data_IF_845846440745
#
_entry.id   IF_845846440745
#
_cell.length_a   1.000
_cell.length_b   1.000
_cell.length_c   1.000
_cell.angle_alpha   90.00
_cell.angle_beta   90.00
_cell.angle_gamma   90.00
#
_symmetry.space_group_name_H-M   'P 1'
#
loop_
_entity.id
_entity.type
_entity.pdbx_description
1 polymer ?
#
# COMPACT_ATOMS: atom_id res chain seq x y z
N UNK A 1 13.33 2.20 -3.39
CA UNK A 1 13.39 0.89 -2.75
C UNK A 1 11.84 0.47 -3.61
N UNK A 2 11.79 -1.14 -4.44
CA UNK A 2 10.78 -1.18 -5.11
C UNK A 2 9.45 -1.80 -4.21
N UNK A 3 8.42 -1.23 -4.13
CA UNK A 3 7.10 -2.25 -3.80
C UNK A 3 7.33 -3.95 -3.89
N UNK A 4 8.22 -4.20 -3.74
CA UNK A 4 8.27 -5.72 -3.83
C UNK A 4 7.18 -6.71 -3.93
N UNK A 5 6.20 -6.59 -2.33
CA UNK A 5 5.34 -7.23 -2.14
C UNK A 5 4.20 -7.21 -2.90
N UNK A 6 3.63 -5.93 -3.46
CA UNK A 6 2.06 -6.13 -4.28
C UNK A 6 2.92 -6.40 -6.44
N UNK A 7 4.04 -6.12 -5.95
CA UNK A 7 4.68 -6.86 -7.80
C UNK A 7 5.28 -8.58 -7.23
N UNK A 8 5.54 -8.81 -6.47
CA UNK A 8 5.24 -10.29 -5.96
C UNK A 8 4.06 -11.31 -5.96
N UNK A 9 3.09 -10.95 -5.26
CA UNK A 9 1.83 -11.24 -4.88
C UNK A 9 0.72 -10.94 -6.40
N UNK A 10 0.83 -9.79 -7.77
CA UNK A 10 0.27 -10.05 -8.31
C UNK A 10 0.46 -11.46 -9.55
N UNK A 11 1.58 -11.95 -9.16
CA UNK A 11 1.69 -12.89 -9.82
C UNK A 11 1.52 -14.69 -9.31
N UNK A 12 0.98 -14.22 -7.63
CA UNK A 12 1.03 -15.37 -6.77
C UNK A 12 -0.82 -15.28 -7.01
N UNK A 13 -1.27 -16.61 -6.90
CA UNK A 13 -2.54 -17.32 -6.80
C UNK A 13 -3.05 -17.14 -5.03
N UNK A 14 -4.60 -16.93 -5.44
CA UNK A 14 -5.37 -16.70 -4.17
C UNK A 14 -4.61 -18.25 -2.79
N UNK A 15 -5.09 -19.38 -3.80
CA UNK A 15 -4.05 -20.66 -2.86
C UNK A 15 -3.07 -20.35 -2.43
N UNK A 16 -1.98 -20.04 -3.39
CA UNK A 16 -0.61 -19.70 -2.95
C UNK A 16 -0.11 -18.73 -1.63
N UNK A 17 -1.44 -17.59 -1.87
CA UNK A 17 -1.58 -16.22 -0.90
C UNK A 17 -1.80 -17.48 0.32
N UNK A 18 -3.15 -17.75 0.49
CA UNK A 18 -3.24 -18.88 1.78
C UNK A 18 -2.38 -19.69 2.39
N UNK A 19 -1.30 -20.43 1.65
CA UNK A 19 -0.66 -21.02 2.43
C UNK A 19 0.38 -19.99 2.89
N UNK A 20 1.35 -19.02 2.13
CA UNK A 20 2.09 -17.99 2.61
C UNK A 20 1.64 -17.25 4.06
N UNK A 21 0.22 -16.96 4.23
CA UNK A 21 -0.39 -15.88 4.92
C UNK A 21 -0.12 -17.74 6.75
N UNK A 22 -0.64 -19.08 6.52
CA UNK A 22 -0.38 -19.82 7.16
C UNK A 22 0.75 -20.26 7.35
N UNK A 23 2.20 -20.18 6.87
CA UNK A 23 3.63 -20.54 6.86
C UNK A 23 4.05 -19.56 7.87
N UNK A 24 3.64 -18.47 7.58
CA UNK A 24 4.06 -17.45 8.02
C UNK A 24 3.38 -17.20 9.29
N UNK A 25 2.54 -17.85 9.57
CA UNK A 25 1.66 -17.60 11.05
C UNK A 25 1.06 -16.35 11.15
N UNK A 26 0.70 -15.67 10.11
CA UNK A 26 0.41 -14.23 9.86
C UNK A 26 -1.02 -14.28 9.49
N UNK A 27 -1.97 -13.57 10.11
CA UNK A 27 -3.47 -13.23 8.98
C UNK A 27 -3.69 -11.90 8.69
N UNK A 28 -4.52 -11.92 7.72
CA UNK A 28 -4.74 -11.29 6.97
C UNK A 28 -5.21 -9.85 7.54
N UNK A 29 -5.89 -9.88 8.57
CA UNK A 29 -6.17 -9.06 9.52
C UNK A 29 -5.18 -8.07 10.25
N UNK A 30 -4.42 -8.92 10.37
CA UNK A 30 -2.90 -8.55 10.94
C UNK A 30 -1.97 -7.74 10.64
N UNK A 31 -2.07 -7.83 8.92
CA UNK A 31 -1.62 -7.63 7.81
C UNK A 31 -2.10 -6.03 7.70
N UNK A 32 -3.63 -6.58 7.79
CA UNK A 32 -4.21 -4.47 7.10
C UNK A 32 -3.92 -4.00 8.49
N UNK A 33 -3.83 -4.28 9.69
CA UNK A 33 -3.63 -3.66 10.42
C UNK A 33 -2.38 -2.93 10.75
N UNK A 34 -1.58 -3.50 10.46
CA UNK A 34 0.03 -3.00 10.46
C UNK A 34 0.23 -2.42 9.47
N UNK A 35 -0.48 -2.42 8.13
CA UNK A 35 -0.66 -1.45 6.81
C UNK A 35 -0.93 0.15 7.05
N UNK A 36 -2.42 0.18 8.05
CA UNK A 36 -2.43 1.24 8.34
C UNK A 36 -1.91 1.61 9.87
N UNK A 37 -1.30 1.22 10.66
CA UNK A 37 -0.32 1.75 11.55
C UNK A 37 0.94 2.23 10.75
N UNK A 38 1.04 2.09 9.40
CA UNK A 38 2.04 2.49 8.53
C UNK A 38 1.99 4.05 8.19
N UNK A 39 0.69 4.01 7.51
CA UNK A 39 -0.22 4.99 6.91
C UNK A 39 -0.22 6.19 8.09
N UNK A 40 -0.88 5.17 9.72
CA UNK A 40 -0.70 6.40 10.64
C UNK A 40 0.45 7.17 10.70
N UNK A 41 1.66 6.18 10.93
CA UNK A 41 3.19 6.83 11.17
C UNK A 41 3.53 7.91 10.30
N UNK A 42 3.14 6.98 9.28
CA UNK A 42 3.58 8.24 7.95
C UNK A 42 2.18 9.30 7.22
N UNK A 43 1.82 10.40 8.02
CA UNK A 43 0.61 11.04 7.87
C UNK A 43 1.48 11.89 6.35
N UNK A 44 2.61 12.52 6.41
CA UNK A 44 3.36 13.65 5.12
C UNK A 44 4.36 12.30 4.61
N UNK A 45 4.29 12.95 3.17
CA UNK A 45 5.88 12.44 2.69
C UNK A 45 7.01 11.90 3.64
N UNK A 46 8.03 11.19 3.06
CA UNK A 46 9.38 11.15 3.47
C UNK A 46 10.24 11.06 2.65
N UNK A 47 11.38 11.90 3.10
CA UNK A 47 12.21 11.51 1.80
C UNK A 47 13.35 10.42 2.42
N UNK A 48 13.35 10.16 3.79
CA UNK A 48 14.05 8.48 4.05
C UNK A 48 13.45 7.56 3.70
N UNK A 49 11.71 7.91 3.36
CA UNK A 49 11.62 6.12 2.59
C UNK A 49 10.32 6.80 1.83
N UNK A 50 10.41 7.21 0.86
CA UNK A 50 9.90 8.48 -0.39
C UNK A 50 8.18 7.32 -0.85
N UNK A 51 8.43 6.08 -1.04
CA UNK A 51 7.48 5.26 -1.21
C UNK A 51 6.67 4.53 -0.15
N UNK A 52 7.21 4.87 1.15
CA UNK A 52 6.29 3.35 1.94
C UNK A 52 5.04 3.83 1.97
N UNK A 53 4.34 4.81 1.79
CA UNK A 53 2.97 5.03 1.45
C UNK A 53 2.25 4.33 0.42
N UNK A 54 2.85 4.75 -0.32
CA UNK A 54 2.29 4.09 -2.04
C UNK A 54 2.79 2.84 -1.98
N UNK A 55 3.26 1.94 -1.47
CA UNK A 55 3.51 0.61 -0.97
C UNK A 55 2.68 0.05 -0.58
N UNK A 56 2.41 0.65 0.67
CA UNK A 56 1.41 0.23 1.33
C UNK A 56 -0.18 0.04 1.49
N UNK A 57 -0.67 1.18 0.30
CA UNK A 57 -1.44 1.27 -0.62
C UNK A 57 -1.11 0.14 -1.63
N UNK A 58 -0.98 -0.01 -2.28
CA UNK A 58 -0.71 -0.78 -3.54
C UNK A 58 -1.01 -2.11 -2.90
N UNK A 59 -0.44 -2.50 -1.63
CA UNK A 59 -0.39 -4.03 -1.68
C UNK A 59 -2.05 -4.02 -0.50
N UNK A 60 -2.27 -3.01 -0.03
CA UNK A 60 -3.61 -3.44 0.57
C UNK A 60 -4.75 -3.57 -0.43
N UNK A 61 -4.73 -2.64 -1.58
CA UNK A 61 -5.45 -3.12 -3.06
C UNK A 61 -5.64 -4.38 -3.62
N UNK A 62 -3.74 -4.72 -3.37
CA UNK A 62 -4.04 -5.87 -3.61
C UNK A 62 -4.77 -6.87 -2.96
N UNK A 63 -4.65 -7.03 -1.16
CA UNK A 63 -5.51 -7.64 -0.42
C UNK A 63 -6.94 -7.38 -0.33
N UNK A 64 -7.63 -6.18 -1.01
CA UNK A 64 -9.03 -5.88 -1.62
C UNK A 64 -9.48 -6.95 -2.03
N UNK A 65 -8.76 -6.71 -3.95
CA UNK A 65 -8.72 -7.62 -4.74
C UNK A 65 -8.43 -9.03 -4.75
N UNK A 66 -7.65 -9.54 -4.09
CA UNK A 66 -7.94 -11.38 -3.46
C UNK A 66 -8.79 -11.47 -3.04
N UNK A 67 -9.22 -10.79 -1.70
CA UNK A 67 -10.82 -11.05 -0.73
C UNK A 67 -11.16 -10.45 -0.48
N UNK A 68 -12.49 -10.40 -0.86
CA UNK A 68 -13.43 -9.40 -0.93
C UNK A 68 -13.28 -8.93 1.19
N UNK A 69 -13.72 -9.76 1.70
CA UNK A 69 -13.52 -9.64 3.29
C UNK A 69 -12.62 -8.79 3.56
N UNK A 70 -11.29 -8.67 2.93
CA UNK A 70 -10.67 -7.54 3.55
C UNK A 70 -11.13 -5.89 3.30
N UNK A 71 -11.87 -5.88 1.99
CA UNK A 71 -12.63 -4.70 2.53
C UNK A 71 -13.21 -4.51 2.97
N UNK A 72 -13.80 -5.27 3.91
CA UNK A 72 -14.59 -4.36 5.43
C UNK A 72 -13.78 -4.27 6.41
N UNK A 73 -12.52 -5.56 6.06
CA UNK A 73 -11.41 -5.52 7.38
C UNK A 73 -10.96 -4.11 6.99
N UNK A 74 -10.44 -3.58 6.04
CA UNK A 74 -9.87 -2.40 5.85
C UNK A 74 -10.55 -1.13 6.85
N UNK A 75 -12.44 -1.70 5.93
CA UNK A 75 -13.09 -0.30 6.62
C UNK A 75 -13.36 -0.08 8.11
N UNK A 76 -13.56 -1.27 8.83
CA UNK A 76 -13.38 -1.55 9.93
C UNK A 76 -12.11 -0.80 11.20
N UNK A 77 -10.68 -0.63 10.00
CA UNK A 77 -10.06 -0.35 10.29
C UNK A 77 -9.72 1.19 10.30
N UNK A 78 -10.81 1.99 9.41
CA UNK A 78 -10.83 3.54 9.48
C UNK A 78 -9.82 3.69 8.22
N UNK A 79 -9.81 2.80 7.53
CA UNK A 79 -8.95 3.38 6.15
C UNK A 79 -9.16 4.06 5.35
N UNK A 80 -10.67 4.67 5.21
CA UNK A 80 -11.60 5.53 4.36
C UNK A 80 -10.95 6.62 4.99
N UNK A 81 -11.06 6.89 6.00
CA UNK A 81 -10.77 8.46 6.67
C UNK A 81 -9.16 8.83 6.86
N UNK A 82 -8.52 7.98 6.95
CA UNK A 82 -7.03 7.86 7.12
C UNK A 82 -6.54 8.15 5.82
N UNK A 83 -6.98 7.52 4.41
CA UNK A 83 -7.05 7.65 3.01
C UNK A 83 -7.23 9.04 2.89
N UNK A 84 -8.01 10.10 2.99
CA UNK A 84 -8.68 10.85 2.63
C UNK A 84 -7.42 12.14 3.39
N UNK A 85 -6.88 12.10 4.49
CA UNK A 85 -6.12 12.90 5.47
C UNK A 85 -4.67 12.65 4.49
N UNK A 86 -4.18 11.02 3.93
CA UNK A 86 -3.04 11.04 3.20
C UNK A 86 -3.33 11.68 1.68
N UNK A 87 -4.38 11.62 1.09
CA UNK A 87 -4.79 12.11 -0.10
C UNK A 87 -3.77 13.85 -0.15
N UNK A 88 -4.38 14.79 0.96
CA UNK A 88 -4.26 16.13 0.94
C UNK A 88 -2.54 16.15 1.38
N UNK A 89 -1.98 15.29 1.60
CA UNK A 89 -0.77 15.51 1.28
C UNK A 89 0.19 14.77 0.35
N UNK A 90 -0.10 14.56 -0.31
CA UNK A 90 0.42 13.79 -1.87
C UNK A 90 1.37 14.44 -2.45
N UNK A 91 2.65 14.16 -2.70
CA UNK A 91 3.85 14.80 -3.49
C UNK A 91 4.08 14.06 -4.30
N UNK A 92 4.96 14.44 -5.24
CA UNK A 92 5.38 13.89 -6.46
C UNK A 92 6.59 13.04 -5.89
N UNK A 93 7.48 13.19 -4.43
CA UNK A 93 7.90 12.37 -4.33
C UNK A 93 7.80 10.70 -4.27
N UNK A 94 6.26 10.93 -4.22
CA UNK A 94 5.88 9.46 -4.33
C UNK A 94 5.40 8.85 -5.49
N UNK A 95 5.66 9.48 -6.46
CA UNK A 95 5.36 9.16 -8.42
C UNK A 95 6.73 8.36 -8.71
N UNK A 96 8.14 8.33 -8.14
CA UNK A 96 9.04 8.03 -8.43
C UNK A 96 9.53 6.37 -7.74
N UNK A 97 10.01 5.18 -8.48
CA UNK A 97 10.39 4.07 -8.26
C UNK A 97 11.70 4.02 -7.10
N UNK A 98 12.75 4.74 -7.90
CA UNK A 98 13.93 5.26 -7.76
C UNK A 98 14.73 6.83 -7.79
N UNK A 99 15.71 7.16 -6.45
CA UNK A 99 15.96 8.38 -6.31
C UNK A 99 17.60 7.84 -6.63
N UNK A 100 18.47 9.02 -6.79
CA UNK A 100 19.62 9.70 -7.73
C UNK A 100 19.80 10.82 -6.72
N UNK A 101 20.38 10.83 -5.50
CA UNK A 101 20.20 12.17 -4.80
C UNK A 101 18.63 12.76 -4.52
N UNK A 102 18.79 13.72 -5.17
CA UNK A 102 17.40 14.38 -5.03
C UNK A 102 16.73 14.70 -6.88
N UNK A 103 16.97 13.99 -7.51
CA UNK A 103 16.63 13.16 -8.64
C UNK A 103 15.67 12.20 -8.95
N UNK A 104 13.98 11.99 -9.06
CA UNK A 104 13.21 10.67 -8.86
C UNK A 104 13.25 10.27 -10.83
N UNK A 105 13.59 9.02 -10.43
CA UNK A 105 13.90 8.53 -12.04
C UNK A 105 12.69 7.08 -11.88
N UNK A 106 12.33 6.65 -12.97
CA UNK A 106 11.17 5.45 -13.37
C UNK A 106 10.20 5.68 -12.36
N UNK A 107 9.33 6.82 -13.30
CA UNK A 107 7.92 7.09 -12.73
C UNK A 107 6.90 6.11 -12.57
N UNK A 108 6.11 6.01 -11.74
CA UNK A 108 5.18 4.83 -11.61
C UNK A 108 4.19 5.53 -12.70
N UNK A 109 3.59 4.36 -13.09
CA UNK A 109 2.20 4.66 -14.52
C UNK A 109 1.07 5.45 -14.04
N UNK A 110 0.95 5.13 -12.65
CA UNK A 110 -0.03 5.63 -12.07
C UNK A 110 0.18 6.63 -10.70
N UNK A 111 -0.28 7.83 -10.77
CA UNK A 111 0.10 8.82 -9.68
C UNK A 111 -0.38 8.10 -8.17
N UNK A 112 0.53 9.10 -7.33
CA UNK A 112 0.22 8.53 -5.73
C UNK A 112 -1.41 8.56 -5.55
N UNK A 113 -1.78 9.87 -6.13
CA UNK A 113 -3.33 10.53 -5.89
C UNK A 113 -4.34 9.17 -6.30
N UNK A 114 -3.82 9.29 -8.10
CA UNK A 114 -4.89 8.30 -8.59
C UNK A 114 -5.04 6.67 -7.66
N UNK A 115 -3.50 6.14 -7.19
CA UNK A 115 -3.66 5.03 -6.33
C UNK A 115 -4.57 5.01 -5.23
N UNK A 116 -4.79 6.07 -4.45
CA UNK A 116 -5.34 6.20 -3.33
C UNK A 116 -6.23 6.54 -3.52
N UNK A 117 -6.88 7.08 -4.26
CA UNK A 117 -8.48 7.03 -5.10
C UNK A 117 -9.02 5.83 -5.39
N UNK A 118 -7.93 4.70 -5.90
CA UNK A 118 -8.26 3.73 -6.03
C UNK A 118 -8.97 2.90 -5.14
N UNK A 119 -8.14 2.93 -3.65
CA UNK A 119 -8.28 2.54 -2.66
C UNK A 119 -9.52 2.82 -1.85
N UNK A 120 -10.12 3.54 -2.09
CA UNK A 120 -11.33 4.32 -1.80
C UNK A 120 -12.95 3.93 -2.10
N UNK A 121 -12.46 3.09 -3.45
CA UNK A 121 -13.49 2.42 -4.19
C UNK A 121 -13.88 1.02 -3.65
#
# INVERSE_FOLDING_TARGET
MAGLAANVFKYMTSHESRILFKESRTTEAELANKLIEILKKHRSPSTEVPGIRRFTVELAIWMMKDKGENIYTFKDLGMEELLKGVLETTSELENFNVFSGAVGLNRHKLTAQSLFETALE
#
